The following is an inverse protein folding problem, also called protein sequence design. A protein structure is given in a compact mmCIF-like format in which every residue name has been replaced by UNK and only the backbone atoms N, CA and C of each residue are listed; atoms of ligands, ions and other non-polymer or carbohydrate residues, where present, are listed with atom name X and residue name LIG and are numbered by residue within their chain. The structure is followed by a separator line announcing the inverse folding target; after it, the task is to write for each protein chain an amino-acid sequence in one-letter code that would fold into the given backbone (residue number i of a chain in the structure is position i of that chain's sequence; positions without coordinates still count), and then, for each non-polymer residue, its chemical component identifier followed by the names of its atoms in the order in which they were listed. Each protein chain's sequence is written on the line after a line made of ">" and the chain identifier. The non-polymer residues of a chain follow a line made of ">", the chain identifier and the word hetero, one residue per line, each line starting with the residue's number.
data_IF_224940530215
#
_entry.id   IF_224940530215
#
_cell.length_a   1.000
_cell.length_b   1.000
_cell.length_c   1.000
_cell.angle_alpha   90.00
_cell.angle_beta   90.00
_cell.angle_gamma   90.00
#
_symmetry.space_group_name_H-M   'P 1'
#
loop_
_entity.id
_entity.type
_entity.pdbx_description
1 polymer ?
#
# COMPACT_ATOMS: atom_id res chain seq x y z
N UNK A 1 -5.52 20.34 27.03
CA UNK A 1 -6.33 21.00 26.10
C UNK A 1 -6.29 20.45 24.97
N UNK A 2 -5.26 19.49 24.10
CA UNK A 2 -5.26 19.01 23.13
C UNK A 2 -6.05 17.88 22.72
N UNK A 3 -6.72 17.20 23.88
CA UNK A 3 -7.93 16.03 23.53
C UNK A 3 -9.43 16.23 23.45
N UNK A 4 -9.27 17.91 24.00
CA UNK A 4 -10.58 18.68 23.72
C UNK A 4 -10.31 19.28 22.17
N UNK A 5 -9.24 19.59 21.66
CA UNK A 5 -9.55 20.07 20.14
C UNK A 5 -9.91 19.06 19.28
N UNK A 6 -8.59 17.62 19.49
CA UNK A 6 -9.09 16.44 18.65
C UNK A 6 -10.62 16.33 18.57
N UNK A 7 -11.11 15.92 19.78
CA UNK A 7 -12.70 15.50 19.92
C UNK A 7 -13.43 17.02 19.03
N UNK A 8 -13.17 18.12 19.44
CA UNK A 8 -14.01 19.06 18.81
C UNK A 8 -13.82 19.01 16.87
N UNK A 9 -12.32 18.65 16.39
CA UNK A 9 -12.00 18.92 15.02
C UNK A 9 -12.81 17.44 14.56
N UNK A 10 -12.67 16.23 14.72
CA UNK A 10 -13.37 14.67 15.10
C UNK A 10 -14.73 14.96 14.41
N UNK A 11 -15.85 15.77 15.75
CA UNK A 11 -17.10 16.25 15.51
C UNK A 11 -17.67 16.82 14.69
N UNK A 12 -16.26 17.94 14.49
CA UNK A 12 -16.57 19.03 13.27
C UNK A 12 -16.90 18.02 11.66
N UNK A 13 -15.96 17.27 11.54
CA UNK A 13 -15.68 16.29 10.20
C UNK A 13 -16.71 15.29 10.22
N UNK A 14 -17.56 14.83 11.21
CA UNK A 14 -18.61 14.02 11.27
C UNK A 14 -19.86 14.51 11.07
N UNK A 15 -20.12 15.99 11.64
CA UNK A 15 -20.91 17.05 11.13
C UNK A 15 -21.28 17.89 9.70
N UNK A 16 -20.03 18.08 9.14
CA UNK A 16 -19.78 18.08 7.79
C UNK A 16 -20.47 16.74 6.87
N UNK A 17 -19.78 16.07 7.62
CA UNK A 17 -20.29 14.48 6.45
C UNK A 17 -21.58 14.35 6.91
N UNK A 18 -22.20 14.46 7.89
CA UNK A 18 -23.84 14.70 7.97
C UNK A 18 -24.61 15.54 7.27
N UNK A 19 -24.39 16.84 7.54
CA UNK A 19 -24.94 17.93 6.70
C UNK A 19 -24.41 18.28 5.61
N UNK A 20 -23.13 18.20 4.66
CA UNK A 20 -22.90 18.75 3.75
C UNK A 20 -22.48 17.76 2.56
N UNK A 21 -22.59 16.33 2.94
CA UNK A 21 -22.23 15.67 1.96
C UNK A 21 -23.50 14.93 1.58
N UNK A 22 -23.99 14.59 0.60
CA UNK A 22 -25.45 13.79 0.48
C UNK A 22 -24.81 12.52 -0.42
N UNK A 23 -25.29 11.43 -0.70
CA UNK A 23 -25.16 10.05 -1.21
C UNK A 23 -26.11 10.90 -2.33
N UNK A 24 -25.11 9.77 -3.71
CA UNK A 24 -25.35 9.85 -4.92
C UNK A 24 -25.66 11.76 -5.76
N UNK A 25 -24.83 12.26 -4.78
CA UNK A 25 -24.95 13.93 -5.34
C UNK A 25 -23.08 13.76 -5.16
N UNK A 26 -22.46 14.05 -3.99
CA UNK A 26 -21.03 14.08 -3.81
C UNK A 26 -20.38 13.30 -3.42
N UNK A 27 -21.06 12.16 -3.63
CA UNK A 27 -20.24 10.64 -3.21
C UNK A 27 -21.35 9.43 -3.60
N UNK A 28 -20.69 8.24 -4.19
CA UNK A 28 -21.69 7.08 -4.36
C UNK A 28 -21.17 6.13 -3.32
N UNK A 29 -21.99 4.82 -3.23
CA UNK A 29 -21.47 3.75 -2.51
C UNK A 29 -21.26 2.72 -3.14
N UNK A 30 -20.39 2.49 -3.77
CA UNK A 30 -20.22 1.02 -4.82
C UNK A 30 -18.78 0.08 -3.89
N UNK A 31 -19.39 -1.49 -3.98
CA UNK A 31 -18.89 -2.23 -3.49
C UNK A 31 -18.50 -1.97 -2.13
N UNK A 32 -19.01 -1.39 -1.19
CA UNK A 32 -18.76 -1.13 0.16
C UNK A 32 -17.74 -0.20 0.22
N UNK A 33 -17.88 0.66 -0.74
CA UNK A 33 -16.58 1.62 -0.43
C UNK A 33 -17.10 3.01 -1.01
N UNK A 34 -16.69 4.28 0.05
CA UNK A 34 -17.23 5.66 -0.44
C UNK A 34 -16.35 6.10 -1.50
N UNK A 35 -16.95 6.52 -2.45
CA UNK A 35 -16.12 6.82 -3.44
C UNK A 35 -16.73 8.67 -4.49
N UNK A 36 -15.57 9.59 -4.99
CA UNK A 36 -16.09 10.66 -4.43
C UNK A 36 -16.43 11.20 -6.11
N UNK A 37 -17.88 12.24 -6.38
CA UNK A 37 -18.19 12.25 -7.75
C UNK A 37 -17.84 13.39 -8.21
N UNK A 38 -16.87 13.68 -8.86
CA UNK A 38 -16.66 15.11 -9.38
C UNK A 38 -18.04 15.71 -9.72
N UNK A 39 -18.42 16.42 -9.16
CA UNK A 39 -19.38 17.76 -9.50
C UNK A 39 -19.82 18.51 -10.81
N UNK A 40 -18.79 18.82 -11.72
CA UNK A 40 -18.79 19.78 -12.55
C UNK A 40 -19.09 18.50 -13.93
N UNK A 41 -18.64 17.13 -13.41
CA UNK A 41 -18.87 16.22 -14.84
C UNK A 41 -19.63 15.22 -14.34
N UNK A 42 -20.09 14.96 -13.14
CA UNK A 42 -21.15 13.88 -12.38
C UNK A 42 -19.74 12.29 -12.86
N UNK A 43 -18.55 12.64 -12.86
CA UNK A 43 -17.83 11.37 -12.68
C UNK A 43 -17.45 10.84 -11.42
N UNK A 44 -17.22 9.31 -11.71
CA UNK A 44 -16.71 8.87 -10.40
C UNK A 44 -14.97 8.86 -10.44
N UNK A 45 -14.36 9.94 -9.62
CA UNK A 45 -13.43 9.74 -9.61
C UNK A 45 -12.52 8.69 -8.35
N UNK A 46 -12.21 7.57 -9.00
CA UNK A 46 -11.41 6.14 -8.43
C UNK A 46 -10.26 6.71 -7.68
N UNK A 47 -10.05 6.27 -6.62
CA UNK A 47 -8.58 6.57 -5.53
C UNK A 47 -8.85 7.46 -5.19
N UNK A 48 -9.57 8.92 -5.26
CA UNK A 48 -9.78 10.11 -4.57
C UNK A 48 -10.17 9.65 -3.45
N UNK A 49 -9.68 10.49 -2.16
CA UNK A 49 -10.29 10.60 -1.07
C UNK A 49 -11.05 11.95 -0.57
N UNK A 50 -11.80 12.72 0.40
CA UNK A 50 -11.40 13.59 0.71
C UNK A 50 -10.94 13.96 1.91
N UNK A 51 -9.88 15.18 2.34
CA UNK A 51 -8.87 15.05 3.19
C UNK A 51 -9.36 15.22 4.45
N UNK A 52 -8.63 15.73 5.41
CA UNK A 52 -8.78 16.12 7.12
C UNK A 52 -10.10 15.04 8.01
N UNK A 53 -9.74 14.30 7.47
CA UNK A 53 -10.67 13.15 8.10
C UNK A 53 -12.30 12.93 7.44
N UNK A 54 -12.50 13.88 6.80
CA UNK A 54 -14.04 14.14 5.88
C UNK A 54 -14.55 12.14 5.01
N UNK A 55 -13.40 11.88 4.80
CA UNK A 55 -13.61 10.77 4.11
C UNK A 55 -14.21 9.60 5.15
N UNK A 56 -13.50 9.17 5.97
CA UNK A 56 -13.53 8.56 7.00
C UNK A 56 -14.90 8.65 7.54
N UNK A 57 -15.02 9.95 7.46
CA UNK A 57 -16.63 10.40 8.49
C UNK A 57 -17.71 9.98 7.47
N UNK A 58 -17.56 10.13 6.58
CA UNK A 58 -18.53 9.77 5.30
C UNK A 58 -18.56 7.93 5.35
N UNK A 59 -17.09 7.43 5.46
CA UNK A 59 -17.35 6.00 5.59
C UNK A 59 -18.43 5.32 6.69
N UNK A 60 -17.85 6.56 8.11
CA UNK A 60 -18.91 5.71 9.19
C UNK A 60 -20.33 6.28 9.29
N UNK A 61 -20.86 7.47 8.17
CA UNK A 61 -21.99 7.69 7.93
C UNK A 61 -22.57 6.41 6.90
N UNK A 62 -21.84 5.94 6.23
CA UNK A 62 -22.52 5.22 5.28
C UNK A 62 -22.31 3.91 5.85
N UNK A 63 -21.52 3.40 7.13
CA UNK A 63 -21.67 1.76 7.44
C UNK A 63 -20.77 1.17 6.84
N UNK A 64 -19.88 2.16 5.68
CA UNK A 64 -19.11 1.09 4.93
C UNK A 64 -17.73 0.59 5.86
N UNK A 65 -16.85 -0.12 5.55
CA UNK A 65 -15.88 -0.46 5.64
C UNK A 65 -14.55 0.38 5.96
N UNK A 66 -14.37 1.02 7.10
CA UNK A 66 -12.94 1.89 6.94
C UNK A 66 -11.90 1.10 6.54
N UNK A 67 -11.40 1.52 5.26
CA UNK A 67 -9.80 1.37 5.45
C UNK A 67 -9.05 1.68 5.77
N UNK A 68 -8.52 0.81 7.31
CA UNK A 68 -7.23 1.00 8.19
C UNK A 68 -6.34 1.01 7.08
N UNK A 69 -5.78 1.92 6.80
CA UNK A 69 -4.38 2.22 6.39
C UNK A 69 -3.55 1.90 7.47
N UNK A 70 -2.14 0.91 7.56
CA UNK A 70 -1.27 0.29 7.72
C UNK A 70 -0.34 1.39 8.18
N UNK A 71 -0.52 2.21 9.05
CA UNK A 71 0.31 3.61 9.03
C UNK A 71 1.79 4.01 10.25
N UNK A 72 2.01 3.08 11.11
CA UNK A 72 2.59 3.26 11.99
C UNK A 72 4.17 3.75 11.73
N UNK A 73 4.48 3.59 11.01
CA UNK A 73 5.97 4.40 10.42
C UNK A 73 5.47 5.67 9.39
N UNK A 74 4.23 5.73 9.49
CA UNK A 74 4.10 7.79 8.96
C UNK A 74 3.04 8.38 10.22
N UNK A 75 2.77 7.49 11.22
CA UNK A 75 2.63 8.55 12.76
C UNK A 75 3.05 9.65 12.80
N UNK A 76 4.04 10.21 12.33
CA UNK A 76 4.68 11.54 12.56
C UNK A 76 4.34 12.55 11.04
N UNK A 77 3.93 11.91 10.15
CA UNK A 77 3.63 12.49 9.21
C UNK A 77 1.89 12.89 9.31
N UNK A 78 0.82 12.29 9.95
CA UNK A 78 -0.34 12.18 10.76
C UNK A 78 -0.50 13.01 11.43
N UNK A 79 0.48 13.22 12.30
CA UNK A 79 0.51 14.36 13.45
C UNK A 79 1.33 15.57 13.10
N UNK A 80 2.19 15.82 11.85
CA UNK A 80 2.04 17.13 10.91
C UNK A 80 1.42 17.93 10.24
N UNK A 81 0.56 16.88 9.95
CA UNK A 81 -0.50 16.92 8.69
C UNK A 81 -1.92 17.01 9.35
N UNK A 82 -2.32 16.33 9.63
CA UNK A 82 -3.38 16.16 9.99
C UNK A 82 -3.99 16.34 11.70
N UNK A 83 -2.60 16.41 12.65
CA UNK A 83 -3.50 16.30 13.42
C UNK A 83 -3.79 15.37 14.36
N UNK A 84 -3.38 14.16 13.83
CA UNK A 84 -3.92 13.07 14.22
C UNK A 84 -2.92 12.17 14.77
N UNK A 85 -3.00 11.28 16.18
CA UNK A 85 -2.20 10.50 16.46
C UNK A 85 -2.88 8.88 16.34
N UNK A 86 -1.99 8.57 15.96
CA UNK A 86 -1.79 6.88 15.78
C UNK A 86 -1.68 5.73 16.79
N UNK A 87 -2.56 5.09 16.76
CA UNK A 87 -2.85 4.34 17.88
C UNK A 87 -2.56 2.76 17.36
N UNK A 88 -1.96 2.23 18.21
CA UNK A 88 -1.07 1.16 17.72
C UNK A 88 -2.13 0.06 18.37
N UNK A 89 -2.92 -0.98 17.53
CA UNK A 89 -3.37 -2.18 18.03
C UNK A 89 -2.55 -3.32 17.87
N UNK A 90 -2.44 -4.05 19.00
CA UNK A 90 -1.52 -5.28 18.80
C UNK A 90 -2.60 -6.47 18.37
N UNK A 91 -1.54 -7.34 17.44
CA UNK A 91 -2.42 -8.37 16.51
C UNK A 91 -3.07 -9.55 17.77
N UNK A 92 -4.66 -9.96 17.50
CA UNK A 92 -4.91 -11.18 18.43
C UNK A 92 -4.03 -12.24 18.90
N UNK A 93 -3.94 -12.54 17.79
CA UNK A 93 -2.58 -13.92 17.60
C UNK A 93 -1.46 -13.19 17.46
N UNK A 94 -0.21 -14.26 18.38
CA UNK A 94 1.44 -13.58 18.14
C UNK A 94 1.49 -13.83 16.67
N UNK A 95 2.58 -13.50 15.68
CA UNK A 95 2.79 -13.22 15.08
C UNK A 95 3.76 -14.77 14.45
N UNK A 96 3.10 -15.72 14.01
CA UNK A 96 4.17 -17.19 13.50
C UNK A 96 4.78 -16.78 12.29
N UNK A 97 5.19 -15.76 11.44
CA UNK A 97 5.60 -16.05 10.13
C UNK A 97 6.85 -15.48 10.54
N UNK A 98 7.89 -16.45 9.63
CA UNK A 98 9.52 -16.50 9.62
C UNK A 98 9.83 -15.26 8.71
N UNK A 99 9.99 -13.83 9.07
CA UNK A 99 10.37 -12.86 8.17
C UNK A 99 12.14 -12.95 8.23
N UNK A 100 12.18 -13.71 7.26
CA UNK A 100 14.12 -14.13 7.01
C UNK A 100 14.77 -12.57 6.06
N UNK A 101 15.86 -12.74 6.42
CA UNK A 101 16.43 -11.57 5.83
C UNK A 101 16.65 -11.63 4.24
N UNK A 102 16.87 -10.13 4.03
CA UNK A 102 17.77 -9.77 2.38
C UNK A 102 18.55 -10.92 2.01
N UNK A 103 18.05 -11.39 0.73
CA UNK A 103 18.86 -12.05 -0.36
C UNK A 103 20.01 -11.11 -1.49
N UNK A 104 20.81 -10.45 -1.44
CA UNK A 104 21.46 -9.68 -2.08
C UNK A 104 22.54 -10.29 -3.17
N UNK A 105 22.02 -9.72 -4.32
CA UNK A 105 22.64 -10.59 -5.75
C UNK A 105 23.48 -8.93 -6.44
N UNK A 106 24.33 -9.39 -7.43
CA UNK A 106 25.26 -8.32 -7.97
C UNK A 106 24.25 -8.10 -8.88
N UNK A 107 23.59 -9.06 -9.55
CA UNK A 107 22.93 -8.95 -11.14
C UNK A 107 21.26 -9.12 -11.14
N UNK A 108 20.46 -8.38 -11.72
CA UNK A 108 18.83 -8.91 -11.97
C UNK A 108 18.58 -10.12 -12.32
N UNK A 109 19.57 -10.26 -13.03
CA UNK A 109 19.84 -11.98 -14.31
C UNK A 109 19.90 -13.44 -12.69
N UNK A 110 21.32 -13.22 -11.43
CA UNK A 110 21.09 -14.12 -10.68
C UNK A 110 20.06 -13.78 -10.08
N UNK A 111 19.54 -12.79 -9.18
CA UNK A 111 18.63 -12.78 -8.73
C UNK A 111 17.14 -13.38 -9.21
N UNK A 112 17.01 -13.26 -10.56
CA UNK A 112 15.41 -13.76 -10.87
C UNK A 112 15.77 -15.11 -11.30
N UNK A 113 16.79 -15.93 -11.40
CA UNK A 113 17.41 -17.10 -11.11
C UNK A 113 17.04 -17.66 -9.68
N UNK A 114 17.46 -17.28 -8.74
CA UNK A 114 17.55 -17.65 -7.42
C UNK A 114 15.89 -17.92 -7.30
N UNK A 115 14.85 -16.94 -7.50
CA UNK A 115 13.42 -16.80 -7.24
C UNK A 115 13.21 -17.94 -7.97
N UNK A 116 13.58 -18.19 -9.21
CA UNK A 116 12.64 -19.18 -10.17
C UNK A 116 12.73 -20.74 -9.12
N UNK A 117 14.32 -21.04 -8.90
CA UNK A 117 14.66 -21.86 -8.36
C UNK A 117 14.03 -22.32 -6.88
N UNK A 118 13.69 -21.45 -6.16
CA UNK A 118 13.32 -21.61 -4.31
C UNK A 118 11.65 -21.46 -4.76
N UNK A 119 11.21 -20.98 -5.69
CA UNK A 119 9.67 -20.79 -5.97
C UNK A 119 9.46 -22.52 -6.35
N UNK A 120 9.91 -22.78 -7.25
CA UNK A 120 9.87 -24.18 -8.17
C UNK A 120 9.96 -25.05 -6.36
N UNK A 121 11.01 -24.87 -5.84
CA UNK A 121 11.22 -25.75 -4.73
C UNK A 121 9.83 -25.80 -3.37
N UNK A 122 9.82 -24.80 -3.57
CA UNK A 122 8.87 -24.50 -2.16
C UNK A 122 7.29 -24.78 -2.46
N UNK A 123 7.12 -24.64 -3.98
CA UNK A 123 6.19 -25.44 -4.57
C UNK A 123 5.85 -26.62 -4.61
N UNK A 124 6.94 -27.32 -5.15
CA UNK A 124 7.01 -29.10 -5.04
C UNK A 124 7.05 -29.38 -3.28
N UNK A 125 7.55 -28.63 -2.40
CA UNK A 125 6.94 -29.19 -0.89
C UNK A 125 5.75 -29.16 -0.59
N UNK A 126 4.70 -28.27 -1.44
CA UNK A 126 3.22 -28.66 -1.18
C UNK A 126 2.72 -26.95 -0.58
N UNK A 127 3.65 -26.08 -0.69
CA UNK A 127 3.41 -24.71 -0.12
C UNK A 127 3.15 -23.78 -1.11
N UNK A 128 2.00 -23.25 -0.75
CA UNK A 128 1.52 -22.06 -1.80
C UNK A 128 2.42 -20.56 -1.72
N UNK A 129 2.91 -20.47 -3.20
CA UNK A 129 3.70 -19.04 -2.83
C UNK A 129 3.20 -17.59 -3.66
N UNK A 130 3.51 -16.40 -3.29
CA UNK A 130 3.21 -15.33 -3.48
C UNK A 130 4.21 -14.58 -4.01
N UNK A 131 4.54 -14.76 -4.91
CA UNK A 131 5.63 -13.29 -5.78
C UNK A 131 5.03 -12.30 -5.49
N UNK A 132 5.54 -11.11 -4.82
CA UNK A 132 5.49 -9.96 -4.75
C UNK A 132 6.38 -9.24 -6.28
N UNK A 133 5.49 -8.10 -6.63
CA UNK A 133 6.50 -7.65 -7.59
C UNK A 133 6.42 -6.01 -7.72
N UNK A 134 6.72 -5.05 -8.51
CA UNK A 134 7.07 -3.80 -8.31
C UNK A 134 6.01 -3.19 -9.27
N UNK A 135 6.24 -3.99 -10.58
CA UNK A 135 5.72 -3.16 -11.64
C UNK A 135 5.03 -4.56 -12.36
N UNK A 136 4.03 -4.10 -13.44
CA UNK A 136 3.66 -5.32 -14.34
C UNK A 136 4.56 -5.70 -15.52
N UNK A 137 5.56 -5.38 -15.46
CA UNK A 137 6.83 -5.38 -16.39
C UNK A 137 7.45 -7.13 -15.65
N UNK A 138 7.76 -6.79 -14.51
CA UNK A 138 8.69 -7.72 -13.44
C UNK A 138 7.55 -8.54 -13.51
N UNK A 139 6.19 -8.79 -13.49
CA UNK A 139 5.35 -9.52 -13.39
C UNK A 139 5.23 -10.60 -14.52
N UNK A 140 5.48 -9.87 -15.68
CA UNK A 140 5.27 -10.66 -16.89
C UNK A 140 6.66 -11.48 -17.17
N UNK A 141 7.76 -10.85 -17.03
CA UNK A 141 8.96 -11.29 -17.06
C UNK A 141 9.06 -12.44 -16.43
N UNK A 142 8.59 -12.60 -14.65
CA UNK A 142 8.37 -13.53 -14.07
C UNK A 142 7.72 -14.80 -14.85
N UNK A 143 6.21 -14.43 -14.87
CA UNK A 143 5.71 -15.38 -15.63
C UNK A 143 6.43 -16.23 -16.60
N UNK A 144 6.71 -15.26 -17.80
CA UNK A 144 7.49 -16.03 -19.43
C UNK A 144 8.45 -16.92 -18.37
N UNK A 145 9.53 -16.54 -17.47
CA UNK A 145 10.34 -17.57 -17.01
C UNK A 145 10.02 -18.77 -16.37
N UNK A 146 9.08 -18.52 -15.17
CA UNK A 146 8.48 -19.62 -14.96
C UNK A 146 7.44 -20.80 -15.71
N UNK A 147 6.70 -20.49 -16.91
CA UNK A 147 6.16 -20.70 -18.35
C UNK A 147 7.90 -21.70 -18.67
N UNK A 148 8.69 -21.08 -18.66
CA UNK A 148 10.06 -22.25 -19.57
C UNK A 148 10.51 -22.89 -18.22
N UNK A 149 10.37 -23.30 -16.92
CA UNK A 149 10.31 -23.69 -15.94
C UNK A 149 9.36 -24.97 -16.06
N UNK A 150 8.79 -24.72 -17.06
CA UNK A 150 7.23 -25.75 -16.78
C UNK A 150 6.27 -25.48 -15.37
N UNK A 151 6.75 -24.21 -14.30
CA UNK A 151 5.71 -24.08 -13.15
C UNK A 151 4.56 -23.39 -13.52
N UNK A 152 3.49 -24.26 -13.22
CA UNK A 152 2.11 -24.13 -13.05
C UNK A 152 2.05 -22.64 -12.28
N UNK A 153 1.22 -21.39 -12.96
CA UNK A 153 1.14 -20.15 -11.77
C UNK A 153 -0.14 -19.57 -12.38
N UNK A 154 -0.24 -18.73 -11.82
CA UNK A 154 -1.54 -17.53 -11.60
C UNK A 154 -1.12 -16.02 -11.98
N UNK A 155 -1.22 -14.71 -12.38
CA UNK A 155 -0.42 -13.75 -12.82
C UNK A 155 -2.26 -12.07 -11.77
N UNK A 156 -1.87 -11.98 -11.31
CA UNK A 156 -2.40 -10.70 -10.60
C UNK A 156 -1.71 -9.42 -11.28
N UNK A 157 -2.40 -9.14 -12.03
CA UNK A 157 -2.15 -7.68 -12.47
C UNK A 157 -3.01 -7.26 -12.37
N UNK A 158 -3.16 -5.39 -13.17
CA UNK A 158 -4.15 -4.41 -13.20
C UNK A 158 -5.16 -4.69 -14.22
N UNK A 159 -4.44 -5.44 -15.45
CA UNK A 159 -5.43 -5.92 -16.65
C UNK A 159 -6.64 -6.82 -16.07
N UNK A 160 -6.46 -7.61 -15.48
CA UNK A 160 -7.56 -8.50 -14.91
C UNK A 160 -8.25 -8.54 -14.01
N UNK A 161 -8.73 -7.74 -13.90
CA UNK A 161 -9.70 -7.21 -12.73
C UNK A 161 -10.79 -8.34 -12.43
N UNK A 162 -11.46 -8.53 -13.47
CA UNK A 162 -13.01 -9.20 -13.06
C UNK A 162 -12.68 -10.93 -12.90
N UNK A 163 -11.46 -11.37 -12.70
CA UNK A 163 -10.55 -12.60 -12.33
C UNK A 163 -9.84 -12.30 -11.21
N UNK A 164 -9.92 -11.54 -10.31
CA UNK A 164 -8.82 -10.91 -9.25
C UNK A 164 -9.10 -12.06 -7.94
N UNK A 165 -10.60 -12.26 -7.95
CA UNK A 165 -11.27 -12.34 -6.22
C UNK A 165 -11.20 -13.76 -6.91
N UNK A 166 -11.39 -14.99 -7.35
CA UNK A 166 -11.06 -15.84 -7.90
C UNK A 166 -9.85 -16.38 -7.92
N UNK A 167 -8.89 -15.70 -8.46
CA UNK A 167 -7.32 -16.49 -8.24
C UNK A 167 -6.41 -15.76 -6.92
N UNK A 168 -7.02 -14.75 -6.18
CA UNK A 168 -6.54 -14.78 -4.94
C UNK A 168 -7.56 -16.11 -3.98
N UNK A 169 -8.18 -16.58 -3.91
CA UNK A 169 -8.96 -17.61 -3.44
C UNK A 169 -8.45 -18.79 -3.91
N UNK A 170 -7.72 -19.14 -5.01
CA UNK A 170 -6.99 -20.20 -5.29
C UNK A 170 -5.55 -20.18 -5.12
N UNK A 171 -5.24 -19.10 -4.41
CA UNK A 171 -3.49 -18.61 -4.47
C UNK A 171 -3.04 -19.48 -3.25
N UNK A 172 -4.12 -19.85 -1.99
CA UNK A 172 -3.67 -20.49 -0.38
C UNK A 172 -3.95 -21.70 -0.84
N UNK A 173 -3.98 -22.65 -2.21
CA UNK A 173 -3.93 -23.93 -2.38
C UNK A 173 -2.92 -24.53 -2.35
N UNK A 174 -2.46 -25.84 -2.20
CA UNK A 174 -1.37 -26.66 -2.21
C UNK A 174 -0.46 -26.63 -3.58
N UNK A 175 0.95 -26.01 -3.07
CA UNK A 175 2.03 -25.99 -4.42
C UNK A 175 1.57 -24.89 -5.25
N UNK A 176 0.33 -24.25 -5.32
CA UNK A 176 0.31 -23.01 -6.34
C UNK A 176 1.17 -21.53 -5.97
N UNK A 177 1.53 -21.35 -7.35
CA UNK A 177 2.21 -19.77 -7.57
C UNK A 177 1.62 -19.32 -8.33
N UNK A 178 1.55 -17.87 -7.41
CA UNK A 178 0.41 -16.59 -7.69
C UNK A 178 1.72 -15.70 -7.40
N UNK A 179 1.75 -15.06 -8.94
CA UNK A 179 2.39 -13.40 -9.33
C UNK A 179 1.53 -12.26 -8.89
N UNK A 180 1.75 -11.66 -7.90
CA UNK A 180 0.89 -10.71 -7.72
C UNK A 180 1.65 -8.83 -7.48
N UNK A 181 1.07 -8.17 -8.29
CA UNK A 181 1.40 -6.13 -8.15
C UNK A 181 1.13 -6.37 -6.90
N UNK A 182 1.47 -5.19 -6.44
CA UNK A 182 1.51 -4.61 -5.04
C UNK A 182 -0.02 -4.74 -4.52
N UNK A 183 -0.78 -3.91 -5.53
CA UNK A 183 -2.05 -3.37 -5.37
C UNK A 183 -2.94 -4.78 -5.47
N UNK A 184 -2.68 -5.79 -6.43
CA UNK A 184 -3.53 -6.83 -6.45
C UNK A 184 -3.92 -7.69 -5.54
N UNK A 185 -5.36 -7.58 -5.48
CA UNK A 185 -5.72 -8.96 -3.98
C UNK A 185 -5.79 -7.84 -2.73
N UNK A 186 -5.38 -6.80 -2.94
CA UNK A 186 -5.78 -5.93 -1.61
C UNK A 186 -7.27 -5.88 -1.38
N UNK A 187 -7.40 -6.12 0.32
CA UNK A 187 -8.62 -6.21 0.94
C UNK A 187 -9.41 -7.76 0.83
N UNK A 188 -8.67 -8.83 -0.02
CA UNK A 188 -8.71 -10.43 -0.11
C UNK A 188 -8.20 -11.13 1.34
N UNK A 189 -8.40 -11.57 1.51
CA UNK A 189 -7.70 -12.72 2.64
C UNK A 189 -7.54 -14.11 1.95
N UNK A 190 -6.34 -14.18 1.72
CA UNK A 190 -6.21 -15.80 1.38
C UNK A 190 -5.77 -16.95 2.52
N UNK A 191 -6.98 -17.68 2.46
CA UNK A 191 -7.36 -18.98 3.42
C UNK A 191 -6.56 -20.20 3.10
N UNK A 192 -5.80 -20.65 3.67
CA UNK A 192 -5.16 -21.73 3.90
C UNK A 192 -5.77 -23.39 4.60
N UNK A 193 -5.72 -23.93 3.88
CA UNK A 193 -6.45 -25.59 4.24
C UNK A 193 -5.05 -25.92 5.13
N UNK A 194 -5.80 -26.97 6.29
CA UNK A 194 -4.90 -27.32 7.20
C UNK A 194 -3.37 -28.29 7.36
N UNK A 195 -3.58 -28.84 5.83
CA UNK A 195 -2.41 -29.07 5.20
C UNK A 195 -1.62 -28.39 4.49
N UNK A 196 -1.60 -27.14 3.92
CA UNK A 196 -0.41 -26.07 3.73
C UNK A 196 -0.06 -25.57 5.35
N UNK A 197 -1.04 -25.57 6.32
CA UNK A 197 -0.40 -24.54 7.44
C UNK A 197 0.65 -26.16 8.05
N UNK A 198 0.29 -26.85 8.11
CA UNK A 198 1.13 -28.03 8.81
C UNK A 198 2.55 -28.56 7.89
N UNK A 199 2.21 -28.02 6.17
CA UNK A 199 3.30 -27.96 5.47
C UNK A 199 4.38 -26.60 5.84
N UNK A 200 4.17 -25.68 6.46
CA UNK A 200 5.13 -24.46 6.92
C UNK A 200 4.08 -22.92 6.22
N UNK A 201 2.73 -23.12 5.70
CA UNK A 201 1.74 -21.98 5.21
C UNK A 201 2.16 -21.17 3.93
N UNK A 202 1.38 -20.15 4.07
CA UNK A 202 2.43 -19.01 2.64
C UNK A 202 3.22 -18.44 2.69
N UNK A 203 4.04 -18.57 1.58
CA UNK A 203 5.31 -18.10 1.30
C UNK A 203 5.65 -16.69 0.27
N UNK A 204 5.99 -15.99 1.36
CA UNK A 204 6.38 -14.69 0.38
C UNK A 204 7.08 -14.09 -0.11
N UNK A 205 7.54 -14.14 -1.46
CA UNK A 205 8.84 -13.90 -2.68
C UNK A 205 8.62 -12.21 -2.44
N UNK A 206 9.67 -11.68 -2.25
CA UNK A 206 9.48 -10.26 -2.28
C UNK A 206 10.45 -10.34 -3.89
N UNK A 207 10.34 -9.64 -5.11
CA UNK A 207 11.63 -9.71 -5.74
C UNK A 207 12.34 -8.08 -5.79
N UNK A 208 11.29 -7.29 -5.46
CA UNK A 208 12.72 -6.17 -5.11
C UNK A 208 11.96 -5.35 -3.36
N UNK A 209 12.59 -4.49 -2.84
CA UNK A 209 12.13 -3.43 -2.15
C UNK A 209 11.38 -2.64 -2.72
N UNK A 210 10.45 -1.99 -2.20
CA UNK A 210 9.77 -1.34 -2.66
C UNK A 210 10.68 0.28 -1.98
N UNK A 211 10.54 1.00 -2.29
CA UNK A 211 10.36 3.08 -1.97
C UNK A 211 10.12 2.83 -0.32
N UNK A 212 8.56 2.11 -0.17
CA UNK A 212 8.36 2.46 1.25
C UNK A 212 8.29 1.04 1.89
N UNK A 213 8.72 1.38 3.20
CA UNK A 213 8.79 0.34 4.34
C UNK A 213 7.61 -0.47 4.13
N UNK A 214 6.27 0.23 4.50
CA UNK A 214 4.47 0.48 4.13
C UNK A 214 4.41 -0.51 3.26
N UNK A 215 4.79 -0.67 2.40
CA UNK A 215 4.50 -1.27 1.16
C UNK A 215 5.00 -3.00 0.77
N UNK A 216 6.44 -2.86 1.55
CA UNK A 216 6.83 -4.41 1.90
C UNK A 216 6.06 -5.05 3.04
N UNK A 217 5.63 -4.04 4.29
CA UNK A 217 5.20 -4.83 5.38
C UNK A 217 3.22 -5.67 4.77
N UNK A 218 3.03 -4.71 3.59
CA UNK A 218 1.82 -5.21 3.34
C UNK A 218 1.82 -6.43 2.37
N UNK A 219 3.25 -6.43 1.98
CA UNK A 219 3.41 -7.68 1.00
C UNK A 219 3.58 -8.77 2.25
N UNK A 220 4.53 -8.69 3.24
CA UNK A 220 4.31 -9.33 4.20
C UNK A 220 3.24 -9.68 4.95
N UNK A 221 2.07 -9.03 5.17
CA UNK A 221 1.38 -9.39 6.17
C UNK A 221 0.11 -10.20 5.78
N UNK A 222 0.34 -10.62 3.80
CA UNK A 222 -0.73 -11.54 3.65
C UNK A 222 -0.32 -12.81 3.66
N UNK A 223 1.01 -13.49 4.59
CA UNK A 223 1.06 -14.25 4.98
C UNK A 223 1.53 -14.35 6.50
N UNK A 224 0.82 -15.35 7.52
CA UNK A 224 0.91 -15.18 8.78
C UNK A 224 0.17 -14.66 9.50
N UNK A 225 -1.26 -14.76 8.70
CA UNK A 225 -2.79 -14.10 9.47
C UNK A 225 -3.34 -15.13 10.80
N UNK A 226 -3.69 -14.37 11.54
CA UNK A 226 -4.69 -15.33 12.24
C UNK A 226 -3.54 -16.08 13.03
N UNK A 227 -2.16 -15.84 13.44
CA UNK A 227 -1.09 -17.29 14.02
C UNK A 227 -0.80 -17.99 12.69
N UNK A 228 -1.49 -17.93 11.71
CA UNK A 228 -0.96 -19.39 10.87
C UNK A 228 0.28 -19.50 10.78
N UNK A 229 1.01 -20.52 10.23
CA UNK A 229 2.30 -20.44 9.75
C UNK A 229 2.75 -19.70 8.46
N UNK A 230 4.11 -19.23 8.29
CA UNK A 230 4.30 -18.54 6.83
C UNK A 230 5.74 -18.34 7.14
N UNK A 231 6.42 -17.43 5.86
CA UNK A 231 7.61 -17.17 5.61
C UNK A 231 7.44 -16.10 4.55
N UNK A 232 8.31 -15.28 4.78
CA UNK A 232 9.03 -13.50 4.04
C UNK A 232 10.55 -13.52 3.93
N UNK A 233 10.74 -13.45 2.36
CA UNK A 233 11.73 -13.06 1.66
C UNK A 233 11.68 -12.31 1.02
N UNK A 234 12.87 -11.28 0.93
CA UNK A 234 13.06 -10.54 -0.15
C UNK A 234 14.53 -10.64 -0.99
N UNK A 235 14.41 -10.69 -2.44
CA UNK A 235 15.19 -10.86 -3.58
C UNK A 235 15.68 -9.47 -3.67
N UNK A 236 17.31 -8.95 -3.64
CA UNK A 236 17.44 -7.63 -3.82
C UNK A 236 18.48 -7.73 -4.77
N UNK A 237 18.39 -7.21 -5.71
CA UNK A 237 19.99 -6.60 -7.24
C UNK A 237 20.27 -5.50 -6.68
N UNK A 238 21.96 -5.45 -6.88
CA UNK A 238 22.08 -4.21 -6.69
C UNK A 238 21.78 -3.29 -7.85
N UNK A 239 21.75 -3.55 -8.84
CA UNK A 239 20.76 -2.97 -10.11
C UNK A 239 19.22 -2.53 -9.92
N UNK A 240 18.87 -3.34 -8.89
CA UNK A 240 17.05 -2.28 -8.65
C UNK A 240 17.52 -1.20 -8.29
N UNK A 241 16.11 -0.21 -8.57
CA UNK A 241 15.85 0.94 -8.25
C UNK A 241 16.75 1.95 -7.29
N UNK A 242 15.64 1.16 -5.76
CA UNK A 242 16.30 1.43 -4.39
C UNK A 242 17.75 1.67 -4.12
N UNK A 243 18.82 0.41 -5.00
CA UNK A 243 19.89 0.47 -4.53
C UNK A 243 20.99 1.33 -5.41
N UNK A 244 20.31 1.45 -6.67
CA UNK A 244 21.05 2.54 -7.25
C UNK A 244 20.74 3.78 -6.71
N UNK A 245 19.48 4.46 -6.08
CA UNK A 245 19.58 5.97 -5.42
C UNK A 245 20.45 5.74 -4.42
N UNK A 246 20.86 4.99 -3.20
CA UNK A 246 21.17 5.06 -2.12
C UNK A 246 22.53 4.55 -1.99
N UNK A 247 23.14 3.37 -2.80
CA UNK A 247 24.29 3.20 -2.43
C UNK A 247 24.77 2.02 -3.06
N UNK A 248 24.47 1.55 -4.31
CA UNK A 248 24.95 0.40 -5.41
C UNK A 248 26.71 0.46 -5.47
N UNK A 249 27.35 1.46 -5.28
CA UNK A 249 29.09 1.46 -5.61
C UNK A 249 29.50 1.31 -4.14
N UNK A 250 29.28 1.96 -2.68
CA UNK A 250 29.30 1.89 -1.51
C UNK A 250 29.53 -0.16 -1.37
N UNK A 251 28.13 -0.61 -1.73
CA UNK A 251 27.61 -2.31 -1.51
C UNK A 251 28.61 -3.09 -2.43
N UNK A 252 28.25 -2.51 -3.73
CA UNK A 252 29.57 -2.94 -4.72
C UNK A 252 31.04 -3.36 -4.38
N UNK A 253 31.60 -1.98 -4.10
CA UNK A 253 33.16 -1.83 -3.79
C UNK A 253 33.19 -3.01 -2.25
N UNK A 254 32.06 -2.90 -1.56
CA UNK A 254 32.21 -4.03 -0.18
C UNK A 254 32.43 -5.67 -0.39
N UNK A 255 31.68 -5.78 -1.50
CA UNK A 255 31.52 -6.95 -2.34
C UNK A 255 32.48 -7.41 -2.92
N UNK A 256 33.02 -6.42 -3.94
CA UNK A 256 34.07 -6.75 -4.51
C UNK A 256 35.68 -6.80 -3.31
N UNK A 257 35.63 -6.01 -2.44
CA UNK A 257 36.75 -6.22 -1.12
C UNK A 257 36.38 -7.52 -0.65
N UNK A 258 35.02 -8.28 -0.45
CA UNK A 258 35.02 -9.67 0.42
C UNK A 258 35.19 -10.45 -0.70
N UNK A 259 35.52 -10.54 -2.24
CA UNK A 259 36.18 -11.23 -3.36
C UNK A 259 34.81 -12.61 -2.93
N UNK A 260 33.69 -12.11 -2.98
CA UNK A 260 32.39 -12.00 -3.70
C UNK A 260 32.52 -12.82 -4.86
N UNK A 261 32.52 -14.15 -5.73
CA UNK A 261 32.33 -14.47 -6.62
C UNK A 261 30.65 -14.12 -7.52
N UNK A 262 30.68 -14.27 -8.87
CA UNK A 262 29.84 -14.16 -9.95
C UNK A 262 28.68 -14.89 -8.86
N UNK A 263 27.71 -15.01 -8.29
CA UNK A 263 26.09 -15.72 -8.23
C UNK A 263 26.07 -16.01 -6.91
N UNK A 264 27.26 -15.56 -5.74
CA UNK A 264 27.31 -15.49 -4.17
C UNK A 264 26.62 -14.82 -3.72
N UNK A 265 25.88 -15.49 -3.02
CA UNK A 265 24.18 -14.23 -1.76
C UNK A 265 24.89 -13.60 -0.95
N UNK A 266 24.65 -12.33 -0.40
CA UNK A 266 25.02 -11.53 0.91
C UNK A 266 23.80 -12.14 1.40
N UNK A 267 23.69 -12.50 3.03
CA UNK A 267 22.78 -13.17 3.68
C UNK A 267 23.23 -12.31 5.24
N UNK A 268 23.23 -11.49 5.26
CA UNK A 268 23.53 -10.49 6.39
C UNK A 268 22.76 -9.08 6.82
N UNK A 269 22.43 -9.48 8.28
CA UNK A 269 21.44 -8.43 8.77
C UNK A 269 22.00 -6.74 8.81
N UNK A 270 22.88 -6.88 8.55
CA UNK A 270 23.51 -5.06 8.49
C UNK A 270 22.95 -4.42 6.57
N UNK A 271 23.24 -5.56 6.15
CA UNK A 271 22.48 -4.83 4.64
C UNK A 271 21.28 -4.52 4.70
N UNK A 272 20.43 -5.90 5.03
CA UNK A 272 18.71 -5.41 5.19
C UNK A 272 18.55 -4.12 6.41
N UNK A 273 19.35 -3.85 7.30
CA UNK A 273 19.14 -2.32 7.56
C UNK A 273 19.84 -1.19 6.72
N UNK A 274 20.73 -1.56 5.97
CA UNK A 274 21.39 -0.34 5.16
C UNK A 274 19.82 -0.19 3.91
N UNK A 275 19.35 -1.14 3.49
CA UNK A 275 18.07 -0.71 2.40
C UNK A 275 17.37 -0.04 3.62
N UNK A 276 16.63 -0.45 4.68
CA UNK A 276 15.70 0.18 5.34
C UNK A 276 15.97 1.44 5.89
N UNK A 277 17.51 1.90 6.21
CA UNK A 277 17.63 3.41 6.08
C UNK A 277 17.82 4.28 4.50
N UNK A 278 18.04 3.24 3.37
CA UNK A 278 18.17 4.56 1.96
C UNK A 278 16.26 4.13 2.16
N UNK A 279 15.01 3.21 2.41
CA UNK A 279 13.94 3.52 2.49
C UNK A 279 13.54 4.53 2.93
N UNK A 280 13.99 4.70 4.82
CA UNK A 280 13.27 5.87 5.42
C UNK A 280 13.46 7.30 4.82
N UNK A 281 14.66 7.71 3.76
CA UNK A 281 15.63 8.22 3.20
C UNK A 281 14.63 9.26 2.12
N UNK A 282 14.07 7.61 1.23
CA UNK A 282 12.88 8.09 0.22
C UNK A 282 11.61 8.18 0.53
N UNK A 283 11.45 7.95 1.80
CA UNK A 283 9.76 8.39 2.96
C UNK A 283 10.11 9.56 3.02
N UNK A 284 11.41 9.95 3.83
CA UNK A 284 11.34 11.64 4.18
C UNK A 284 11.62 12.57 2.50
N UNK A 285 11.82 12.06 1.85
CA UNK A 285 12.11 13.37 0.61
C UNK A 285 10.62 13.26 0.24
N UNK A 286 9.82 11.88 -0.29
CA UNK A 286 8.40 12.38 -0.33
C UNK A 286 7.25 12.28 0.48
N UNK A 287 7.42 12.38 1.47
CA UNK A 287 6.86 13.63 2.91
C UNK A 287 7.20 15.17 2.16
N UNK A 288 8.58 15.50 2.06
CA UNK A 288 8.49 16.82 1.92
C UNK A 288 7.93 17.03 0.31
N UNK A 289 7.81 16.26 -0.33
CA UNK A 289 7.04 16.61 -1.91
C UNK A 289 5.51 16.76 -1.33
N UNK A 290 5.21 15.76 -0.69
CA UNK A 290 3.88 15.57 -0.58
C UNK A 290 3.30 16.66 0.50
N UNK A 291 4.28 17.40 1.45
CA UNK A 291 4.08 18.48 2.23
C UNK A 291 3.89 19.87 1.12
N UNK A 292 4.81 19.96 0.23
CA UNK A 292 4.75 21.02 -0.63
C UNK A 292 3.59 21.34 -1.39
N UNK A 293 2.84 19.54 -2.05
CA UNK A 293 2.18 19.70 -2.70
C UNK A 293 0.49 19.79 -1.61
N UNK A 294 0.32 20.16 -0.66
CA UNK A 294 -0.20 20.39 0.45
C UNK A 294 -0.82 22.00 0.45
N UNK A 295 0.42 22.50 0.34
CA UNK A 295 0.91 23.63 0.81
C UNK A 295 0.18 24.60 -0.48
N UNK A 296 0.47 23.98 -1.34
CA UNK A 296 -0.25 24.76 -2.84
C UNK A 296 -1.41 24.42 -2.84
N UNK A 297 -2.23 23.02 -2.58
CA UNK A 297 -3.67 23.16 -2.17
C UNK A 297 -4.42 24.04 -1.17
N UNK A 298 -3.71 24.31 -0.33
CA UNK A 298 -4.30 25.19 0.99
C UNK A 298 -4.68 26.60 0.34
N UNK A 299 -3.69 26.97 -0.56
CA UNK A 299 -4.30 28.23 -1.09
C UNK A 299 -5.54 27.99 -1.66
N UNK A 300 -5.43 26.91 -2.77
CA UNK A 300 -6.97 27.05 -3.68
C UNK A 300 -8.11 26.70 -2.78
N UNK A 301 -7.74 25.66 -1.72
CA UNK A 301 -9.20 25.30 -0.56
C UNK A 301 -9.38 26.87 0.17
N UNK A 302 -8.37 27.48 0.57
CA UNK A 302 -9.39 29.03 0.73
C UNK A 302 -9.93 29.60 0.01
N UNK A 303 -9.53 29.67 -1.04
CA UNK A 303 -10.83 30.50 -2.33
C UNK A 303 -11.51 29.31 -2.30
N UNK A 304 -11.40 27.88 -2.42
CA UNK A 304 -12.97 27.54 -2.32
C UNK A 304 -13.97 27.80 -1.55
N UNK A 305 -13.34 28.02 -0.22
CA UNK A 305 -14.13 27.83 0.86
C UNK A 305 -15.09 28.88 0.65
N UNK A 306 -14.03 30.25 0.03
CA UNK A 306 -14.88 31.05 -0.02
C UNK A 306 -16.17 31.35 -0.96
N UNK A 307 -15.90 31.08 -1.99
CA UNK A 307 -16.90 30.56 -3.30
C UNK A 307 -17.95 29.83 -2.70
N UNK A 308 -17.72 28.72 -2.14
CA UNK A 308 -18.69 27.90 -1.44
C UNK A 308 -19.78 28.24 -0.29
N UNK A 309 -19.15 28.86 0.58
CA UNK A 309 -19.74 29.21 1.45
C UNK A 309 -20.67 30.56 0.93
N UNK A 310 -19.97 31.34 -0.16
CA UNK A 310 -20.96 32.61 -0.65
C UNK A 310 -22.54 31.47 -1.51
N UNK A 311 -22.01 30.37 -1.82
CA UNK A 311 -23.15 29.62 -3.06
C UNK A 311 -23.58 28.85 -1.61
N UNK A 312 -23.17 28.20 -0.54
CA UNK A 312 -24.29 28.16 0.90
C UNK A 312 -25.25 29.10 0.65
N UNK A 313 -25.13 29.97 0.94
CA UNK A 313 -25.69 31.16 1.48
C UNK A 313 -26.75 31.72 0.33
N UNK A 314 -26.28 32.17 -0.83
CA UNK A 314 -27.32 31.70 -1.78
C UNK A 314 -28.69 30.38 -2.09
N UNK A 315 -27.89 29.34 -1.56
CA UNK A 315 -28.80 28.26 -1.81
C UNK A 315 -29.66 28.31 -0.65
N UNK A 316 -29.64 28.62 0.30
CA UNK A 316 -30.39 28.37 1.86
C UNK A 316 -31.09 29.59 2.13
N UNK A 317 -30.84 30.51 1.02
CA UNK A 317 -31.84 32.00 1.17
C UNK A 317 -31.35 33.10 2.17
N UNK A 318 -30.22 32.86 2.70
CA UNK A 318 -29.48 33.72 4.06
C UNK A 318 -28.78 34.49 3.72
N UNK A 319 -29.11 35.90 3.60
CA UNK A 319 -28.09 37.23 3.04
C UNK A 319 -28.19 37.15 1.57
N UNK A 320 -28.79 36.66 0.80
CA UNK A 320 -28.54 36.69 -0.87
C UNK A 320 -28.88 38.56 -1.61
N UNK A 321 -30.35 39.14 -0.49
CA UNK A 321 -30.07 40.70 -0.52
C UNK A 321 -29.09 41.05 -0.53
N UNK A 322 -28.12 41.05 0.89
CA UNK A 322 -27.03 41.93 0.88
C UNK A 322 -26.02 41.53 0.05
N UNK A 323 -25.90 40.36 -0.45
CA UNK A 323 -24.54 39.50 -1.29
C UNK A 323 -24.74 40.21 -2.58
N UNK A 324 -26.14 40.11 -3.20
CA UNK A 324 -26.19 41.04 -4.12
C UNK A 324 -26.24 42.55 -3.78
N UNK A 325 -26.58 42.76 -3.27
CA UNK A 325 -26.21 44.68 -3.18
C UNK A 325 -24.45 44.70 -2.92
N UNK A 326 -23.73 44.23 -2.56
CA UNK A 326 -21.98 44.25 -2.04
C UNK A 326 -21.73 43.77 -3.67
N UNK A 327 -22.30 43.14 -4.45
CA UNK A 327 -21.68 43.20 -5.89
C UNK A 327 -21.99 44.43 -6.77
N UNK A 328 -23.10 44.54 -6.87
CA UNK A 328 -23.38 46.10 -7.26
C UNK A 328 -23.26 47.28 -7.12
N UNK A 329 -22.52 47.63 -5.69
CA UNK A 329 -21.85 48.76 -4.86
C UNK A 329 -20.46 48.48 -5.09
#
# INVERSE_FOLDING_TARGET
>A
FTIKSERIHTMSQLLKAYTLFEKDTEYVVMDNKVMIVDEQTGRIMDGRRYSDGLHQAIEAKENVKIEALTQTFEAGEFWEIYKLDVMEIPTNRPIARDDRNDLIYKTKREKYNAIIDEVTKISKSGRPVLIGTTSVEISELLSKLLSVRKVPHNVLNAKLHKKEADVVAEAGNAGIVTIATNMAGRGTDIKLSEEVKKAGGLAIVGTERHDSRRVDRQLRGRSGRQGDPGSSQFYVSLEDNLMRLFGSDRVAKMMDKMGLEDGEVIQHSMMTKSIERAQKKVEENNFGVRKRLLEYDDVMNAQREVVYKRRRHALQGERLKLDIANMIY
#
